data_IF_760075727597
#
_entry.id   IF_760075727597
#
_cell.length_a   1.000
_cell.length_b   1.000
_cell.length_c   1.000
_cell.angle_alpha   90.00
_cell.angle_beta   90.00
_cell.angle_gamma   90.00
#
_symmetry.space_group_name_H-M   'P 1'
#
loop_
_entity.id
_entity.type
_entity.pdbx_description
1 polymer ?
#
# COMPACT_ATOMS: atom_id res chain seq x y z
N UNK A 1 15.25 -15.95 60.67
CA UNK A 1 15.04 -14.53 60.61
C UNK A 1 16.49 -14.01 59.77
N UNK A 2 16.35 -13.51 58.62
CA UNK A 2 15.24 -13.34 57.64
C UNK A 2 15.48 -12.96 56.12
N UNK A 3 15.47 -13.67 55.23
CA UNK A 3 15.10 -13.74 53.97
C UNK A 3 16.15 -12.92 52.61
N UNK A 4 17.10 -13.93 52.76
CA UNK A 4 17.90 -13.30 51.50
C UNK A 4 16.71 -12.94 50.18
N UNK A 5 16.95 -11.97 49.57
CA UNK A 5 16.42 -11.47 48.48
C UNK A 5 17.21 -11.83 47.40
N UNK A 6 16.92 -12.91 46.74
CA UNK A 6 17.54 -13.04 45.08
C UNK A 6 16.80 -12.34 43.96
N UNK A 7 17.45 -10.96 44.12
CA UNK A 7 17.15 -10.12 42.70
C UNK A 7 16.97 -11.01 41.50
N UNK A 8 16.13 -11.80 40.86
CA UNK A 8 16.19 -12.60 39.82
C UNK A 8 16.13 -11.07 38.97
N UNK A 9 17.11 -11.01 38.34
CA UNK A 9 17.08 -9.78 36.92
C UNK A 9 16.88 -10.84 36.00
N UNK A 10 15.73 -10.97 35.69
CA UNK A 10 15.00 -10.72 34.42
C UNK A 10 15.80 -10.35 33.06
N UNK A 11 16.50 -11.26 32.09
CA UNK A 11 16.96 -11.15 31.38
C UNK A 11 15.40 -10.86 30.29
N UNK A 12 15.62 -9.80 30.20
CA UNK A 12 14.21 -8.90 28.96
C UNK A 12 15.25 -9.61 27.58
N UNK A 13 14.64 -10.67 26.88
CA UNK A 13 14.85 -11.04 25.37
C UNK A 13 14.57 -9.80 24.77
N UNK A 14 14.82 -9.41 24.61
CA UNK A 14 14.94 -8.22 23.40
C UNK A 14 14.68 -9.13 21.74
N UNK A 15 13.48 -9.38 21.64
CA UNK A 15 12.77 -9.94 20.51
C UNK A 15 12.93 -8.94 19.84
N UNK A 16 13.84 -9.55 18.88
CA UNK A 16 13.92 -8.46 17.27
C UNK A 16 12.21 -8.10 16.64
N UNK A 17 11.68 -7.49 16.87
CA UNK A 17 10.59 -7.89 16.19
C UNK A 17 10.84 -6.85 15.04
N UNK A 18 11.23 -7.94 13.97
CA UNK A 18 11.31 -7.05 12.63
C UNK A 18 9.70 -5.93 12.40
N UNK A 19 10.18 -4.53 12.19
CA UNK A 19 9.38 -3.56 12.26
C UNK A 19 8.92 -3.99 10.97
N UNK A 20 8.01 -4.23 10.26
CA UNK A 20 6.93 -4.75 9.02
C UNK A 20 6.84 -3.50 8.58
N UNK A 21 7.48 -3.02 7.76
CA UNK A 21 7.04 -1.23 7.20
C UNK A 21 5.51 -1.72 6.43
N UNK A 22 4.53 -0.61 7.39
CA UNK A 22 3.13 -0.67 7.03
C UNK A 22 2.87 0.70 8.08
N UNK A 23 3.21 1.82 7.21
CA UNK A 23 3.17 2.61 7.86
C UNK A 23 2.01 3.51 7.85
N UNK A 24 0.68 2.75 8.41
CA UNK A 24 -0.31 3.15 7.87
C UNK A 24 -1.74 2.88 8.96
N UNK A 25 -0.90 2.91 10.43
CA UNK A 25 -1.72 2.53 11.41
C UNK A 25 -1.53 3.40 12.76
N UNK A 26 -2.18 4.75 12.65
CA UNK A 26 -2.90 5.20 13.95
C UNK A 26 -4.36 5.99 13.20
N UNK A 27 -5.53 5.10 13.40
CA UNK A 27 -6.93 5.27 13.41
C UNK A 27 -7.56 5.96 12.36
N UNK A 28 -7.26 5.19 11.02
CA UNK A 28 -8.29 4.94 9.54
C UNK A 28 -9.06 3.90 10.15
N UNK A 29 -10.77 4.10 10.24
CA UNK A 29 -11.67 3.20 9.90
C UNK A 29 -12.14 3.99 8.76
N UNK A 30 -12.13 2.08 7.87
CA UNK A 30 -13.15 2.38 6.83
C UNK A 30 -14.56 3.12 6.87
N UNK A 31 -14.89 4.12 6.18
CA UNK A 31 -16.36 4.12 5.77
C UNK A 31 -17.43 3.00 5.44
N UNK A 32 -16.55 2.20 4.99
CA UNK A 32 -18.04 0.94 4.67
C UNK A 32 -17.00 0.00 5.24
N UNK A 33 -17.90 -1.45 5.36
CA UNK A 33 -17.28 -2.27 6.07
C UNK A 33 -16.03 -3.10 5.08
N UNK A 34 -14.99 -3.10 4.89
CA UNK A 34 -13.98 -4.27 4.31
C UNK A 34 -14.09 -5.57 4.21
N UNK A 35 -14.33 -5.99 3.06
CA UNK A 35 -14.75 -7.58 3.20
C UNK A 35 -14.05 -8.24 2.06
N UNK A 36 -13.83 -9.27 2.21
CA UNK A 36 -13.62 -10.84 1.15
C UNK A 36 -14.52 -11.94 1.23
N UNK A 37 -14.57 -12.38 0.28
CA UNK A 37 -15.67 -13.33 -0.31
C UNK A 37 -15.16 -14.89 0.00
N UNK A 38 -15.65 -15.72 0.29
CA UNK A 38 -14.92 -17.32 0.72
C UNK A 38 -15.97 -18.16 0.26
N UNK A 39 -15.32 -19.22 -0.49
CA UNK A 39 -16.77 -20.64 -0.34
C UNK A 39 -15.76 -21.84 -0.59
N UNK A 40 -16.07 -22.81 -0.23
CA UNK A 40 -15.85 -24.57 0.08
C UNK A 40 -16.37 -24.56 -1.47
N UNK A 41 -15.48 -25.39 -1.92
CA UNK A 41 -15.37 -25.84 -3.75
C UNK A 41 -15.16 -27.29 -3.71
N UNK A 42 -15.50 -28.08 -3.98
CA UNK A 42 -14.80 -29.79 -4.05
C UNK A 42 -14.12 -29.82 -2.94
N UNK A 43 -14.44 -29.55 -1.83
CA UNK A 43 -14.06 -29.63 -0.11
C UNK A 43 -12.65 -28.96 -0.12
N UNK A 44 -11.88 -27.77 -1.48
CA UNK A 44 -11.29 -27.21 -0.93
C UNK A 44 -11.75 -25.63 -0.19
N UNK A 45 -11.00 -24.65 0.21
CA UNK A 45 -11.50 -23.48 0.63
C UNK A 45 -10.97 -22.13 -0.33
N UNK A 46 -12.33 -21.69 -0.94
CA UNK A 46 -11.39 -20.62 -2.38
C UNK A 46 -11.83 -18.87 -1.34
N UNK A 47 -10.83 -18.43 -1.87
CA UNK A 47 -11.22 -16.90 -1.37
C UNK A 47 -11.52 -16.18 -2.70
N UNK A 48 -11.89 -14.80 -2.57
CA UNK A 48 -12.29 -13.85 -3.28
C UNK A 48 -11.87 -12.65 -2.74
N UNK A 49 -11.13 -11.96 -3.50
CA UNK A 49 -11.22 -10.48 -2.98
C UNK A 49 -12.00 -9.80 -3.33
N UNK A 50 -13.29 -9.96 -4.17
CA UNK A 50 -14.07 -9.20 -4.53
C UNK A 50 -14.19 -8.16 -5.64
N UNK A 51 -12.74 -7.84 -5.52
CA UNK A 51 -12.07 -7.08 -6.69
C UNK A 51 -10.68 -7.34 -6.86
N UNK A 52 -10.06 -7.18 -8.35
CA UNK A 52 -9.04 -7.82 -8.44
C UNK A 52 -7.83 -6.35 -7.66
N UNK A 53 -6.74 -7.51 -7.19
CA UNK A 53 -5.55 -6.47 -6.32
C UNK A 53 -4.90 -6.82 -7.26
N UNK A 54 -4.42 -5.18 -8.17
CA UNK A 54 -3.41 -5.18 -8.82
C UNK A 54 -1.73 -4.63 -7.93
N UNK A 55 -0.80 -5.54 -8.89
CA UNK A 55 0.60 -5.06 -8.71
C UNK A 55 1.05 -5.93 -6.88
N UNK A 56 0.29 -7.10 -6.60
CA UNK A 56 0.40 -8.07 -5.39
C UNK A 56 1.88 -8.45 -5.42
N UNK A 57 2.81 -8.50 -4.43
CA UNK A 57 4.09 -9.58 -4.26
C UNK A 57 4.17 -10.32 -3.01
N UNK A 58 2.74 -10.14 -2.30
CA UNK A 58 2.76 -10.94 -1.11
C UNK A 58 1.31 -10.70 -0.46
N UNK A 59 1.18 -12.10 -0.29
CA UNK A 59 -0.28 -12.85 0.15
C UNK A 59 0.21 -13.13 1.79
N UNK A 60 -0.56 -13.49 2.71
CA UNK A 60 -0.46 -13.84 4.11
C UNK A 60 -1.99 -14.43 4.09
N UNK A 61 -2.48 -15.41 4.12
CA UNK A 61 -3.86 -16.11 4.74
C UNK A 61 -3.59 -16.86 6.59
N UNK A 62 -4.15 -16.06 7.42
CA UNK A 62 -4.20 -16.33 8.81
C UNK A 62 -5.20 -17.36 9.02
N UNK A 63 -4.52 -17.88 10.01
CA UNK A 63 -6.09 -19.17 10.65
C UNK A 63 -6.07 -18.56 12.34
N UNK A 64 -7.09 -18.71 12.55
CA UNK A 64 -7.20 -18.26 14.39
C UNK A 64 -6.59 -19.43 15.29
N UNK A 65 -5.75 -19.42 16.13
CA UNK A 65 -6.06 -17.66 16.71
C UNK A 65 -4.80 -16.79 16.49
N UNK A 66 -4.66 -17.18 15.30
CA UNK A 66 -3.59 -15.95 14.43
C UNK A 66 -2.25 -15.75 15.01
N UNK A 67 -1.48 -17.00 15.68
CA UNK A 67 -0.23 -16.65 16.31
C UNK A 67 0.58 -18.02 15.54
N UNK A 68 0.05 -18.60 14.58
CA UNK A 68 1.17 -19.88 13.93
C UNK A 68 0.52 -20.18 13.13
N UNK A 69 -0.87 -20.44 12.68
CA UNK A 69 -0.99 -21.24 11.45
C UNK A 69 -1.28 -19.73 10.08
N UNK A 70 -0.41 -20.03 9.24
CA UNK A 70 -0.28 -19.00 8.27
C UNK A 70 0.10 -19.66 6.91
N UNK A 71 -0.52 -19.40 6.02
CA UNK A 71 0.63 -19.47 5.01
C UNK A 71 0.95 -17.98 3.81
N UNK A 72 1.79 -17.97 3.73
CA UNK A 72 2.36 -16.79 2.79
C UNK A 72 3.00 -17.11 1.62
N UNK A 73 2.22 -16.59 0.31
CA UNK A 73 2.54 -16.55 -0.68
C UNK A 73 3.39 -15.40 -1.52
N UNK A 74 4.70 -15.40 -1.57
CA UNK A 74 5.50 -14.63 -2.57
C UNK A 74 5.83 -14.44 -4.04
N UNK A 75 5.77 -13.30 -5.01
CA UNK A 75 6.14 -13.13 -6.31
C UNK A 75 7.68 -13.52 -6.06
N UNK A 76 8.45 -13.91 -7.40
CA UNK A 76 9.51 -13.82 -7.38
C UNK A 76 10.17 -12.15 -7.46
N UNK A 77 11.75 -12.12 -6.75
CA UNK A 77 12.38 -10.68 -6.96
C UNK A 77 12.05 -9.39 -8.13
N UNK A 78 11.58 -8.65 -7.51
CA UNK A 78 10.93 -7.04 -8.52
C UNK A 78 9.91 -7.61 -9.43
N UNK A 79 9.20 -8.90 -9.33
CA UNK A 79 7.99 -9.10 -10.00
C UNK A 79 6.50 -9.03 -8.94
N UNK A 80 5.17 -8.85 -9.35
CA UNK A 80 4.21 -8.41 -8.98
C UNK A 80 3.44 -9.23 -10.19
N UNK A 81 2.38 -9.75 -9.01
CA UNK A 81 0.61 -10.07 -9.85
C UNK A 81 -0.87 -9.75 -10.08
N UNK A 82 -1.44 -9.96 -10.68
CA UNK A 82 -3.17 -9.49 -9.72
C UNK A 82 -3.61 -10.88 -8.99
N UNK A 83 -4.28 -10.75 -8.43
CA UNK A 83 -4.70 -11.51 -7.14
C UNK A 83 -6.15 -11.21 -7.43
N UNK A 84 -7.07 -11.88 -7.56
CA UNK A 84 -8.55 -11.84 -7.20
C UNK A 84 -9.43 -13.23 -6.35
N UNK A 85 -8.45 -14.28 -7.01
CA UNK A 85 -9.10 -15.77 -6.54
C UNK A 85 -7.84 -16.54 -6.23
N UNK A 86 -8.22 -17.25 -4.93
CA UNK A 86 -6.94 -17.93 -3.82
C UNK A 86 -8.05 -19.39 -3.72
N UNK A 87 -6.98 -20.49 -4.51
CA UNK A 87 -7.56 -21.80 -3.78
C UNK A 87 -6.47 -22.03 -2.49
N UNK A 88 -6.89 -22.55 -1.04
CA UNK A 88 -6.42 -23.50 -0.43
C UNK A 88 -5.50 -24.62 -1.18
N UNK A 89 -4.21 -24.65 -0.80
CA UNK A 89 -3.32 -25.98 -1.33
C UNK A 89 -3.35 -25.61 -3.24
N UNK A 90 -3.75 -24.31 -3.71
CA UNK A 90 -3.42 -23.86 -5.10
C UNK A 90 -3.63 -24.59 -6.12
N UNK A 91 -3.64 -24.36 -7.43
CA UNK A 91 -2.31 -23.75 -8.07
C UNK A 91 -2.79 -21.75 -7.72
N UNK A 92 -1.40 -21.21 -7.68
CA UNK A 92 -1.50 -19.93 -6.67
C UNK A 92 -0.77 -18.88 -8.35
N UNK A 93 -2.34 -17.87 -8.48
CA UNK A 93 -2.04 -17.23 -9.58
C UNK A 93 -0.59 -16.12 -9.79
N UNK A 94 -0.05 -15.94 -11.02
CA UNK A 94 0.25 -15.44 -11.30
C UNK A 94 2.37 -15.38 -10.67
N UNK A 95 2.21 -16.71 -10.46
CA UNK A 95 3.42 -16.74 -10.16
C UNK A 95 4.41 -16.67 -8.52
N UNK A 96 3.16 -17.13 -7.83
CA UNK A 96 2.96 -16.45 -6.50
C UNK A 96 3.41 -18.32 -6.24
N UNK A 97 4.50 -18.09 -5.47
CA UNK A 97 4.91 -19.13 -4.83
C UNK A 97 5.32 -19.34 -2.92
N UNK A 98 4.87 -20.41 -2.50
CA UNK A 98 4.75 -20.42 -1.14
C UNK A 98 5.84 -20.23 -0.38
N UNK A 99 6.28 -19.45 0.59
CA UNK A 99 7.75 -19.14 1.22
C UNK A 99 7.25 -19.41 2.93
N UNK A 100 5.77 -19.73 3.15
CA UNK A 100 5.95 -20.24 4.83
C UNK A 100 4.52 -21.11 4.48
N UNK A 101 4.93 -22.69 4.44
CA UNK A 101 3.88 -23.67 4.19
C UNK A 101 3.24 -23.70 5.45
N UNK A 102 1.90 -24.07 5.25
CA UNK A 102 0.53 -24.70 6.43
C UNK A 102 1.41 -26.47 6.94
N UNK A 103 1.57 -26.36 8.20
CA UNK A 103 1.76 -27.80 8.42
C UNK A 103 0.99 -29.09 7.65
N UNK A 104 1.74 -30.11 7.48
CA UNK A 104 0.59 -31.19 6.65
C UNK A 104 -0.35 -31.91 7.52
N UNK A 105 -0.30 -31.82 8.28
CA UNK A 105 -1.57 -32.02 9.34
C UNK A 105 -2.83 -31.29 9.26
N UNK A 106 -1.92 -30.04 8.99
CA UNK A 106 -3.35 -28.52 9.15
C UNK A 106 -4.78 -28.73 8.78
N UNK A 107 -5.87 -28.38 8.98
CA UNK A 107 -7.06 -28.79 8.50
C UNK A 107 -7.81 -27.39 8.76
N UNK A 108 -7.96 -26.38 8.53
CA UNK A 108 -8.62 -25.22 7.99
C UNK A 108 -9.78 -25.69 8.90
N UNK A 109 -10.84 -26.33 8.65
CA UNK A 109 -12.00 -26.59 8.89
C UNK A 109 -12.13 -26.87 10.71
N UNK A 110 -11.25 -27.35 11.44
CA UNK A 110 -11.24 -26.84 12.22
C UNK A 110 -11.01 -25.21 13.34
N UNK A 111 -10.87 -24.18 12.55
CA UNK A 111 -10.83 -23.05 12.62
C UNK A 111 -11.87 -22.14 12.69
N UNK A 112 -11.91 -21.35 14.03
CA UNK A 112 -13.01 -20.65 13.66
C UNK A 112 -12.97 -19.06 12.54
N UNK A 113 -11.70 -19.02 12.56
CA UNK A 113 -11.96 -17.54 11.49
C UNK A 113 -10.61 -18.12 10.56
N UNK A 114 -10.68 -17.16 9.39
CA UNK A 114 -9.69 -17.16 8.61
C UNK A 114 -9.72 -15.24 8.12
N UNK A 115 -8.32 -14.61 7.77
CA UNK A 115 -7.61 -13.21 7.90
C UNK A 115 -7.07 -13.52 6.56
N UNK A 116 -6.98 -12.90 5.60
CA UNK A 116 -6.82 -12.54 4.13
C UNK A 116 -5.91 -11.29 4.29
N UNK A 117 -4.56 -11.06 3.72
CA UNK A 117 -3.74 -9.56 3.59
C UNK A 117 -3.22 -10.37 2.64
N UNK A 118 -3.53 -8.79 1.75
CA UNK A 118 -2.75 -9.05 0.31
C UNK A 118 -1.99 -7.62 0.25
N UNK A 119 -0.74 -7.47 -0.26
CA UNK A 119 0.19 -6.68 -0.27
C UNK A 119 1.33 -6.47 -1.36
N UNK A 120 0.94 -5.06 -1.85
CA UNK A 120 0.60 -3.94 -1.42
C UNK A 120 -0.61 -4.06 -1.40
N UNK A 121 -1.65 -3.44 -0.54
CA UNK A 121 -2.96 -2.78 -1.09
C UNK A 121 -3.31 -1.55 -1.44
N UNK A 122 -3.80 -0.77 -1.98
CA UNK A 122 -4.30 0.66 -2.01
C UNK A 122 -5.89 0.21 -1.39
N UNK A 123 -6.23 -0.72 -1.15
CA UNK A 123 -7.76 -0.59 -0.93
C UNK A 123 -7.50 -0.50 0.41
N UNK A 124 -8.85 -0.59 1.24
CA UNK A 124 -9.59 -0.74 2.48
C UNK A 124 -8.94 -2.02 3.06
N UNK A 125 -8.47 -3.17 2.49
CA UNK A 125 -7.92 -3.91 3.14
C UNK A 125 -9.49 -4.97 3.53
N UNK A 126 -9.59 -5.87 4.51
CA UNK A 126 -10.83 -6.69 4.55
C UNK A 126 -10.14 -7.03 6.16
N UNK A 127 -11.80 -7.60 6.31
CA UNK A 127 -11.53 -8.39 8.38
C UNK A 127 -11.88 -9.47 7.93
N UNK A 128 -11.23 -10.25 9.37
CA UNK A 128 -11.96 -11.54 9.31
C UNK A 128 -13.22 -12.26 9.16
N UNK A 129 -13.24 -13.48 8.47
CA UNK A 129 -14.29 -14.21 8.22
C UNK A 129 -14.21 -15.21 9.05
N UNK A 130 -15.70 -15.69 9.42
CA UNK A 130 -16.35 -16.78 10.12
C UNK A 130 -16.19 -18.32 9.23
N UNK A 131 -15.36 -19.11 9.86
CA UNK A 131 -15.62 -20.31 8.28
C UNK A 131 -16.90 -21.37 8.77
N UNK A 132 -17.21 -21.28 9.89
CA UNK A 132 -18.25 -21.84 10.26
C UNK A 132 -19.82 -21.93 9.29
N UNK A 133 -19.96 -20.39 8.86
CA UNK A 133 -20.96 -20.16 8.20
C UNK A 133 -20.35 -20.73 6.53
N UNK A 134 -19.34 -20.64 6.27
CA UNK A 134 -18.61 -20.96 4.47
C UNK A 134 -19.00 -22.63 4.31
N UNK A 135 -18.60 -23.27 5.67
CA UNK A 135 -18.20 -24.65 5.25
C UNK A 135 -19.39 -25.05 5.42
N UNK A 136 -20.66 -24.65 6.17
CA UNK A 136 -21.83 -25.27 6.28
C UNK A 136 -22.66 -24.82 5.15
N UNK A 137 -22.63 -23.69 4.77
CA UNK A 137 -24.00 -23.26 3.53
C UNK A 137 -23.30 -23.55 2.08
N UNK A 138 -22.30 -22.97 1.88
CA UNK A 138 -21.58 -23.26 0.72
C UNK A 138 -22.24 -23.90 -0.30
N UNK A 139 -22.64 -25.72 -0.19
CA UNK A 139 -22.92 -26.59 -0.72
C UNK A 139 -24.53 -26.08 -1.33
N UNK A 140 -25.35 -25.56 -0.56
CA UNK A 140 -26.74 -24.72 -0.63
C UNK A 140 -27.35 -23.71 -1.79
N UNK A 141 -25.39 -23.32 -2.16
CA UNK A 141 -25.33 -21.94 -2.87
C UNK A 141 -24.89 -22.10 -3.94
N UNK A 142 -25.73 -21.31 -4.90
CA UNK A 142 -24.85 -21.81 -6.82
C UNK A 142 -23.78 -21.56 -6.32
N UNK A 143 -22.84 -22.09 -7.45
CA UNK A 143 -21.05 -22.10 -7.96
C UNK A 143 -20.70 -20.71 -8.21
N UNK A 144 -21.19 -19.58 -8.63
CA UNK A 144 -20.70 -18.30 -8.99
C UNK A 144 -20.86 -17.19 -7.68
N UNK A 145 -21.18 -17.62 -6.57
CA UNK A 145 -21.24 -17.38 -5.45
C UNK A 145 -20.80 -17.78 -3.93
N UNK A 146 -19.98 -16.47 -3.05
CA UNK A 146 -19.51 -16.42 -2.19
C UNK A 146 -20.06 -15.79 -1.17
N UNK A 147 -19.56 -16.27 0.05
CA UNK A 147 -20.10 -15.38 1.26
C UNK A 147 -19.32 -14.34 1.47
N UNK A 148 -19.75 -13.34 1.89
CA UNK A 148 -19.27 -11.97 2.10
C UNK A 148 -20.18 -11.76 3.46
N UNK A 149 -19.21 -11.81 4.50
CA UNK A 149 -20.10 -11.21 5.71
C UNK A 149 -20.37 -10.20 6.25
N UNK A 150 -21.63 -10.33 6.19
CA UNK A 150 -22.64 -9.32 6.94
C UNK A 150 -23.86 -9.33 5.77
N UNK A 151 -23.52 -9.34 4.30
CA UNK A 151 -23.84 -9.08 3.17
C UNK A 151 -24.53 -10.55 2.39
N UNK A 152 -24.03 -11.56 2.81
CA UNK A 152 -24.44 -13.01 2.55
C UNK A 152 -23.85 -13.77 1.32
N UNK A 153 -24.09 -14.45 0.61
CA UNK A 153 -23.98 -15.05 -0.78
C UNK A 153 -24.42 -14.44 -1.57
N UNK A 154 -22.80 -13.69 -2.27
CA UNK A 154 -22.70 -12.67 -3.63
C UNK A 154 -21.88 -13.28 -4.70
N UNK A 155 -22.75 -12.88 -5.87
CA UNK A 155 -21.98 -13.15 -7.32
C UNK A 155 -21.37 -11.75 -7.42
N UNK A 156 -20.40 -12.14 -8.55
CA UNK A 156 -19.46 -10.84 -9.14
C UNK A 156 -20.37 -9.72 -9.47
N UNK A 157 -21.12 -9.89 -10.29
CA UNK A 157 -22.37 -8.95 -10.40
C UNK A 157 -23.25 -7.84 -9.07
N UNK A 158 -23.08 -8.99 -8.43
CA UNK A 158 -24.15 -8.00 -6.89
C UNK A 158 -23.22 -7.69 -6.45
N UNK A 159 -21.56 -7.80 -5.85
CA UNK A 159 -20.44 -7.27 -5.27
C UNK A 159 -20.26 -6.61 -6.09
N UNK A 160 -19.89 -5.84 -7.73
CA UNK A 160 -19.39 -5.19 -8.39
C UNK A 160 -20.57 -3.42 -8.33
N UNK A 161 -22.16 -4.05 -7.93
CA UNK A 161 -23.47 -3.12 -7.56
C UNK A 161 -23.33 -2.33 -5.83
N UNK A 162 -22.75 -3.39 -5.48
CA UNK A 162 -22.32 -3.01 -3.78
C UNK A 162 -21.33 -2.34 -3.41
N UNK A 163 -19.87 -2.78 -4.14
CA UNK A 163 -18.60 -2.15 -4.06
C UNK A 163 -19.13 -0.34 -3.71
N UNK A 164 -18.21 0.32 -3.06
CA UNK A 164 -18.37 1.71 -2.88
C UNK A 164 -19.42 2.05 -2.64
N UNK A 165 -20.68 1.53 -2.01
CA UNK A 165 -22.04 1.87 -1.76
C UNK A 165 -21.96 1.72 -0.43
N UNK A 166 -22.31 0.45 -0.32
CA UNK A 166 -22.40 -0.81 0.71
C UNK A 166 -21.49 -1.19 1.70
N UNK A 167 -20.53 -1.74 1.16
CA UNK A 167 -19.14 -2.63 1.69
C UNK A 167 -18.03 -2.15 0.30
N UNK A 168 -16.68 -2.44 1.13
CA UNK A 168 -15.44 -1.99 0.23
C UNK A 168 -14.79 -3.74 0.19
N UNK A 169 -14.99 -3.75 -1.31
CA UNK A 169 -13.80 -4.67 -1.31
C UNK A 169 -12.31 -4.72 -1.06
N UNK A 170 -11.49 -6.07 -0.98
CA UNK A 170 -10.64 -6.13 -0.92
C UNK A 170 -9.30 -4.87 -1.09
N UNK A 171 -9.28 -4.49 -2.34
CA UNK A 171 -8.34 -3.67 -3.10
C UNK A 171 -9.60 -2.42 -3.49
N UNK A 172 -10.41 -2.25 -3.12
CA UNK A 172 -10.99 -0.83 -3.53
C UNK A 172 -10.83 -0.01 -2.83
N UNK A 173 -10.53 1.06 -2.81
CA UNK A 173 -10.44 2.49 -2.30
C UNK A 173 -11.64 3.25 -1.66
N UNK A 174 -11.20 3.37 -0.14
CA UNK A 174 -12.32 4.27 0.70
C UNK A 174 -12.57 4.98 -0.27
N UNK A 175 -13.94 5.23 -0.80
CA UNK A 175 -14.73 6.71 -1.24
C UNK A 175 -14.20 7.92 -0.22
N UNK A 176 -14.06 8.01 0.76
CA UNK A 176 -14.30 9.00 1.90
C UNK A 176 -12.76 9.38 1.57
N UNK A 177 -12.05 8.67 1.44
CA UNK A 177 -10.40 8.66 1.06
C UNK A 177 -9.78 9.20 -0.43
N UNK A 178 -10.75 9.07 -1.14
CA UNK A 178 -10.54 9.95 -2.67
C UNK A 178 -11.08 11.51 -2.34
N UNK A 179 -9.83 12.04 -2.38
CA UNK A 179 -9.55 13.70 -1.61
C UNK A 179 -10.91 14.37 -3.01
N UNK A 180 -11.43 15.64 -2.32
CA UNK A 180 -12.26 16.06 -3.40
C UNK A 180 -11.75 16.71 -4.40
N UNK A 181 -9.96 17.05 -3.81
CA UNK A 181 -9.48 17.69 -4.58
C UNK A 181 -7.85 16.94 -4.42
N UNK A 182 -7.37 16.76 -5.64
CA UNK A 182 -6.20 15.48 -6.02
C UNK A 182 -5.13 16.36 -4.90
N UNK A 183 -4.60 15.53 -4.56
CA UNK A 183 -3.06 15.61 -3.76
C UNK A 183 -1.94 15.62 -4.66
N UNK A 184 -0.97 16.10 -5.33
CA UNK A 184 0.08 16.11 -6.18
C UNK A 184 0.82 16.92 -5.83
N UNK A 185 2.52 17.22 -6.37
CA UNK A 185 3.10 17.85 -6.18
C UNK A 185 3.54 18.66 -7.27
N UNK A 186 4.81 19.57 -7.61
CA UNK A 186 5.12 20.14 -8.52
C UNK A 186 6.22 19.38 -9.26
N UNK A 187 6.30 18.81 -10.43
CA UNK A 187 7.12 18.10 -10.95
C UNK A 187 7.73 18.66 -12.41
N UNK A 188 8.79 18.82 -12.62
CA UNK A 188 9.49 19.45 -13.96
C UNK A 188 10.76 18.78 -14.16
N UNK A 189 11.12 18.38 -15.39
CA UNK A 189 12.44 18.00 -16.08
C UNK A 189 13.06 19.46 -16.27
N UNK A 190 14.34 19.58 -15.61
CA UNK A 190 15.58 20.58 -16.26
C UNK A 190 16.77 19.83 -15.81
N UNK A 191 17.65 19.90 -16.71
CA UNK A 191 19.33 19.69 -17.62
C UNK A 191 19.10 18.18 -17.25
N UNK A 192 17.72 17.31 -17.74
CA UNK A 192 17.49 15.85 -17.41
C UNK A 192 16.92 15.80 -16.31
N UNK A 193 17.18 16.11 -15.16
CA UNK A 193 16.71 15.81 -13.61
C UNK A 193 15.59 16.06 -13.24
N UNK A 194 14.86 15.17 -12.90
CA UNK A 194 13.17 15.85 -11.87
C UNK A 194 13.74 16.45 -11.09
N UNK A 195 12.77 18.15 -10.98
CA UNK A 195 12.55 18.70 -9.96
C UNK A 195 11.46 18.95 -9.51
N UNK A 196 11.37 18.34 -8.19
CA UNK A 196 9.77 18.32 -7.54
C UNK A 196 10.06 19.49 -6.55
N UNK A 197 8.71 20.25 -6.29
CA UNK A 197 8.61 21.42 -5.60
C UNK A 197 7.36 21.10 -4.73
N UNK A 198 7.30 21.48 -3.56
CA UNK A 198 6.21 20.78 -2.66
C UNK A 198 5.03 22.28 -2.52
N UNK A 199 5.41 23.40 -3.19
CA UNK A 199 4.74 24.84 -2.80
C UNK A 199 4.82 25.18 -1.42
N UNK A 200 4.52 24.63 -0.11
CA UNK A 200 4.57 25.01 0.68
C UNK A 200 5.73 24.10 1.80
N UNK A 201 6.96 25.21 2.27
CA UNK A 201 8.02 24.25 2.91
C UNK A 201 7.40 23.40 3.58
N UNK A 202 7.79 21.84 3.92
CA UNK A 202 7.68 20.44 4.02
C UNK A 202 8.75 20.60 6.04
N UNK A 203 7.98 21.66 6.93
CA UNK A 203 8.65 22.10 8.17
C UNK A 203 9.06 20.47 9.07
N UNK A 204 9.84 20.06 9.73
CA UNK A 204 10.46 19.19 10.56
C UNK A 204 9.87 17.63 9.56
N UNK A 205 10.82 17.99 8.55
CA UNK A 205 11.04 16.62 7.63
C UNK A 205 11.91 15.71 8.31
N UNK A 206 11.80 13.90 8.29
CA UNK A 206 13.25 13.39 8.61
C UNK A 206 13.01 12.25 6.89
N UNK A 207 13.03 12.54 5.89
CA UNK A 207 13.02 12.17 5.06
C UNK A 207 12.09 12.45 3.89
N UNK A 208 12.24 11.56 2.65
CA UNK A 208 11.33 11.58 1.69
C UNK A 208 11.37 10.20 1.30
N UNK A 209 10.00 9.67 0.15
CA UNK A 209 10.73 8.70 -0.57
C UNK A 209 10.14 8.96 -1.95
N UNK A 210 10.49 8.37 -2.84
CA UNK A 210 10.29 8.32 -4.21
C UNK A 210 9.64 6.71 -4.79
N UNK A 211 8.19 6.51 -4.84
CA UNK A 211 7.60 5.67 -5.19
C UNK A 211 7.33 5.40 -6.95
N UNK A 212 8.34 4.91 -7.39
CA UNK A 212 8.52 4.96 -9.15
C UNK A 212 7.24 3.74 -9.40
N UNK A 213 6.49 3.93 -10.48
CA UNK A 213 5.85 2.51 -10.99
C UNK A 213 6.23 2.36 -12.27
N UNK A 214 6.23 1.06 -12.27
CA UNK A 214 6.94 0.60 -13.90
C UNK A 214 5.56 0.71 -14.83
N UNK A 215 5.25 0.71 -16.23
CA UNK A 215 3.98 0.42 -17.02
C UNK A 215 3.55 -0.55 -17.35
N UNK A 216 4.27 -1.89 -17.41
CA UNK A 216 4.07 -3.15 -16.77
C UNK A 216 3.56 -3.49 -15.25
N UNK A 217 2.31 -3.73 -15.06
CA UNK A 217 1.53 -4.23 -13.98
C UNK A 217 2.22 -5.66 -13.57
N UNK A 218 3.02 -5.78 -14.19
CA UNK A 218 4.18 -7.43 -13.41
C UNK A 218 5.08 -7.41 -12.79
N UNK A 219 5.59 -5.86 -12.48
CA UNK A 219 6.60 -5.43 -11.97
C UNK A 219 6.10 -4.85 -10.55
N UNK A 220 7.20 -4.59 -9.66
CA UNK A 220 7.00 -4.40 -8.28
C UNK A 220 7.06 -2.75 -8.41
N UNK A 221 6.51 -2.09 -7.80
CA UNK A 221 6.78 -0.61 -7.86
C UNK A 221 8.25 -0.13 -7.19
N UNK A 222 8.73 0.75 -6.84
CA UNK A 222 10.45 0.60 -7.30
C UNK A 222 10.38 2.14 -6.31
N UNK A 223 10.92 1.61 -4.84
CA UNK A 223 11.22 2.70 -4.22
C UNK A 223 13.01 3.23 -3.40
N UNK A 224 12.92 5.06 -3.97
CA UNK A 224 14.08 5.79 -3.64
C UNK A 224 13.59 6.37 -2.26
N UNK A 225 14.67 5.92 -1.35
CA UNK A 225 14.31 6.46 0.39
C UNK A 225 15.48 7.26 0.80
N UNK A 226 15.50 8.32 0.95
CA UNK A 226 16.25 9.10 1.47
C UNK A 226 15.93 10.04 3.30
N UNK A 227 16.85 9.69 4.26
CA UNK A 227 16.71 9.98 5.62
C UNK A 227 18.15 10.50 5.85
N UNK A 228 17.26 11.80 7.13
CA UNK A 228 18.63 12.48 7.63
C UNK A 228 18.83 10.99 8.63
N UNK A 229 19.97 11.49 9.44
CA UNK A 229 20.45 10.60 10.62
C UNK A 229 19.75 10.64 12.16
N UNK A 230 19.46 9.48 12.46
CA UNK A 230 18.98 9.14 13.36
C UNK A 230 18.78 10.34 14.98
N UNK A 231 19.80 11.06 14.48
CA UNK A 231 19.97 11.98 15.92
C UNK A 231 20.37 13.48 14.96
N UNK A 232 20.05 13.60 13.64
CA UNK A 232 19.88 14.68 12.65
C UNK A 232 18.58 15.65 13.68
N UNK A 233 19.11 17.25 13.32
CA UNK A 233 18.20 17.79 13.57
C UNK A 233 17.20 17.49 11.96
N UNK A 234 15.78 17.78 12.13
CA UNK A 234 14.71 17.74 11.04
C UNK A 234 15.09 18.97 10.44
N UNK A 235 14.81 18.35 8.80
CA UNK A 235 15.27 19.16 7.55
C UNK A 235 13.97 20.12 6.98
N UNK A 236 14.06 21.11 6.42
CA UNK A 236 13.04 21.89 5.53
C UNK A 236 12.86 21.06 3.92
N UNK A 237 11.81 20.67 3.41
CA UNK A 237 11.83 20.54 2.36
C UNK A 237 11.16 21.47 1.61
N UNK A 238 11.37 21.86 0.64
CA UNK A 238 10.21 22.68 -0.23
C UNK A 238 10.74 22.17 -1.70
N UNK A 239 12.23 22.16 -2.36
CA UNK A 239 12.95 21.93 -3.67
C UNK A 239 13.29 20.76 -3.40
N UNK A 240 13.26 19.05 -4.05
CA UNK A 240 14.09 18.13 -4.68
C UNK A 240 14.37 18.39 -5.75
N UNK A 241 15.37 17.89 -6.00
CA UNK A 241 16.49 17.36 -7.47
C UNK A 241 16.73 15.76 -6.95
N UNK A 242 15.70 14.93 -8.34
CA UNK A 242 16.22 13.40 -7.96
C UNK A 242 17.78 13.23 -8.75
N UNK A 243 18.29 12.22 -7.36
CA UNK A 243 19.66 12.10 -7.42
C UNK A 243 20.55 13.25 -6.53
N UNK A 244 20.03 13.81 -6.28
CA UNK A 244 20.87 15.13 -5.00
C UNK A 244 20.36 14.91 -3.64
N UNK A 245 21.18 14.21 -2.64
CA UNK A 245 20.75 14.39 -1.46
C UNK A 245 20.87 15.81 -0.79
N UNK A 246 19.64 16.34 0.02
CA UNK A 246 19.55 17.74 0.59
C UNK A 246 20.76 17.23 1.86
N UNK A 247 21.14 18.74 1.97
CA UNK A 247 22.05 18.71 3.19
C UNK A 247 21.54 18.58 4.29
N UNK A 248 22.45 17.24 4.93
CA UNK A 248 21.79 16.32 6.59
C UNK A 248 21.37 15.12 5.99
N UNK A 249 20.71 14.69 4.77
CA UNK A 249 19.97 13.77 4.69
C UNK A 249 21.01 12.91 3.74
N UNK A 250 21.11 11.29 3.78
CA UNK A 250 21.43 10.38 3.13
C UNK A 250 20.71 9.19 2.61
N UNK A 251 20.18 8.46 1.06
CA UNK A 251 20.11 7.70 0.66
C UNK A 251 20.15 6.37 1.36
N UNK A 252 18.60 5.86 2.23
CA UNK A 252 18.63 4.74 2.95
C UNK A 252 18.33 3.23 2.09
N UNK A 253 17.97 3.85 0.94
CA UNK A 253 17.45 2.94 -0.35
C UNK A 253 17.76 3.13 -1.56
N UNK A 254 19.09 2.89 -2.17
CA UNK A 254 19.22 3.05 -3.37
C UNK A 254 18.40 2.65 -4.09
N UNK A 255 18.56 3.05 -5.40
CA UNK A 255 17.71 2.49 -6.97
C UNK A 255 18.95 1.11 -7.04
N UNK A 256 18.00 0.57 -8.23
CA UNK A 256 18.78 -0.20 -8.77
C UNK A 256 19.66 0.11 -10.18
N UNK A 257 20.43 -0.54 -10.47
CA UNK A 257 21.90 -0.06 -11.43
C UNK A 257 20.99 -0.16 -12.27
N UNK A 258 21.34 0.63 -13.40
CA UNK A 258 20.79 1.32 -14.53
C UNK A 258 19.63 1.88 -14.19
N UNK A 259 18.99 2.22 -13.42
CA UNK A 259 17.31 2.45 -13.36
C UNK A 259 17.55 4.20 -14.18
N UNK A 260 16.11 4.37 -15.49
CA UNK A 260 15.76 5.10 -15.84
C UNK A 260 14.37 5.56 -15.03
N UNK A 261 14.35 6.37 -14.61
CA UNK A 261 12.98 7.02 -13.90
C UNK A 261 12.15 7.47 -15.03
N UNK A 262 12.75 7.67 -16.29
CA UNK A 262 11.98 8.54 -17.54
C UNK A 262 11.21 7.27 -17.99
N UNK A 263 11.47 6.12 -18.16
CA UNK A 263 10.60 4.90 -18.21
C UNK A 263 9.49 4.47 -17.03
N UNK A 264 9.00 4.88 -16.47
CA UNK A 264 8.36 4.71 -15.65
C UNK A 264 6.63 5.32 -15.59
N UNK A 265 5.98 4.74 -15.63
CA UNK A 265 4.50 5.37 -15.45
C UNK A 265 4.11 6.51 -14.84
N UNK A 266 4.38 6.81 -13.45
CA UNK A 266 4.43 7.67 -12.48
C UNK A 266 5.28 7.30 -11.66
N UNK A 267 5.32 8.70 -10.81
CA UNK A 267 6.28 8.76 -9.61
C UNK A 267 5.58 9.60 -8.22
N UNK A 268 5.68 8.97 -7.66
CA UNK A 268 4.85 9.25 -6.14
C UNK A 268 5.86 10.01 -5.40
N UNK A 269 5.44 10.85 -4.68
CA UNK A 269 6.57 11.69 -3.52
C UNK A 269 5.87 11.24 -2.02
N UNK A 270 6.34 10.46 -1.59
CA UNK A 270 5.66 10.72 0.46
C UNK A 270 7.11 11.57 1.33
N UNK A 271 6.76 12.39 1.86
CA UNK A 271 7.51 12.80 2.88
C UNK A 271 7.09 12.77 4.51
N UNK A 272 8.20 11.87 4.69
CA UNK A 272 8.23 11.78 6.26
C UNK A 272 8.61 12.69 7.33
N UNK A 273 7.11 12.80 7.96
CA UNK A 273 6.98 13.81 9.11
C UNK A 273 6.49 13.14 10.06
N UNK A 274 6.51 13.22 11.70
CA UNK A 274 6.01 12.43 12.71
C UNK A 274 4.49 12.71 12.98
N UNK A 275 3.49 13.90 12.62
CA UNK A 275 2.11 14.07 12.55
C UNK A 275 1.45 13.54 11.12
N UNK A 276 1.83 13.53 10.19
CA UNK A 276 1.15 13.89 8.93
C UNK A 276 2.42 13.50 7.84
N UNK A 277 1.06 12.67 7.17
CA UNK A 277 1.81 12.24 5.91
C UNK A 277 0.27 12.32 4.27
N UNK A 278 0.91 12.66 3.53
CA UNK A 278 0.49 12.84 2.00
C UNK A 278 1.16 12.29 1.30
N UNK A 279 0.80 11.68 0.47
CA UNK A 279 0.89 10.87 -0.90
C UNK A 279 0.59 11.71 -2.42
N UNK A 280 1.47 12.47 -2.72
CA UNK A 280 1.16 13.00 -4.13
C UNK A 280 1.96 12.31 -5.64
N UNK A 281 1.13 12.01 -6.61
CA UNK A 281 1.25 11.33 -7.54
C UNK A 281 1.49 12.15 -8.73
N UNK A 282 2.59 11.81 -9.61
CA UNK A 282 2.27 12.80 -10.99
C UNK A 282 2.89 12.01 -12.17
N UNK A 283 2.08 11.95 -13.33
CA UNK A 283 2.38 11.06 -14.42
C UNK A 283 3.52 11.92 -15.19
N UNK A 284 4.64 10.53 -15.13
CA UNK A 284 6.33 10.99 -15.98
C UNK A 284 5.88 11.23 -17.21
N UNK A 285 5.19 10.59 -17.84
CA UNK A 285 5.32 11.16 -19.08
C UNK A 285 4.38 12.19 -19.58
N UNK A 286 4.03 13.27 -18.93
CA UNK A 286 3.05 14.28 -18.46
C UNK A 286 4.43 15.49 -18.83
N UNK A 287 5.29 15.05 -17.18
CA UNK A 287 6.03 16.13 -16.72
C UNK A 287 7.25 15.81 -18.16
N UNK A 288 7.46 14.60 -18.43
CA UNK A 288 8.29 14.58 -19.68
C UNK A 288 8.22 15.36 -21.00
N UNK A 289 6.90 15.60 -21.59
CA UNK A 289 6.45 16.19 -23.04
C UNK A 289 6.22 17.67 -22.11
N UNK A 290 5.81 17.70 -21.38
CA UNK A 290 5.76 19.45 -21.45
C UNK A 290 6.51 20.21 -20.37
N UNK A 291 7.91 19.44 -19.79
CA UNK A 291 8.71 20.61 -19.49
C UNK A 291 9.88 21.50 -20.27
N UNK A 292 9.71 20.69 -21.56
CA UNK A 292 10.50 21.82 -22.58
C UNK A 292 9.35 22.65 -23.31
N UNK A 293 7.88 22.29 -23.08
CA UNK A 293 7.54 23.45 -23.68
C UNK A 293 6.58 24.54 -22.86
N UNK A 294 6.50 24.37 -21.36
CA UNK A 294 6.60 25.54 -20.68
C UNK A 294 7.58 26.35 -20.21
N UNK A 295 7.30 27.29 -19.40
CA UNK A 295 8.65 28.53 -19.14
C UNK A 295 9.07 27.94 -17.94
N UNK A 296 10.44 28.05 -17.71
CA UNK A 296 11.07 27.31 -16.86
C UNK A 296 10.69 27.31 -15.60
N UNK A 297 10.07 28.80 -14.90
CA UNK A 297 9.74 28.71 -13.43
C UNK A 297 8.54 28.06 -13.06
N UNK A 298 7.72 27.34 -13.75
CA UNK A 298 6.30 26.74 -14.33
C UNK A 298 6.70 24.97 -13.99
N UNK A 299 5.93 24.33 -12.81
CA UNK A 299 6.07 22.72 -12.54
C UNK A 299 4.26 22.13 -13.08
N UNK A 300 4.72 20.79 -13.44
CA UNK A 300 3.06 19.91 -14.01
C UNK A 300 2.84 19.93 -12.68
N UNK A 301 1.50 20.21 -12.30
CA UNK A 301 0.88 19.28 -10.98
C UNK A 301 -0.26 18.41 -11.51
N UNK A 302 -0.67 17.18 -11.06
CA UNK A 302 -1.39 16.05 -11.25
C UNK A 302 -2.95 16.60 -11.08
N UNK A 303 -3.44 16.48 -12.54
CA UNK A 303 -4.75 16.73 -12.23
C UNK A 303 -5.49 18.29 -12.21
N UNK A 304 -4.38 19.14 -12.38
CA UNK A 304 -4.14 19.97 -12.13
C UNK A 304 -3.62 21.16 -13.75
N UNK A 305 -2.05 21.23 -14.12
CA UNK A 305 -1.43 20.94 -15.13
C UNK A 305 -0.44 22.24 -14.53
N UNK A 306 0.23 22.74 -15.65
CA UNK A 306 1.50 23.92 -15.31
C UNK A 306 0.73 25.04 -14.68
N UNK A 307 1.95 25.24 -13.57
CA UNK A 307 1.70 26.40 -12.85
C UNK A 307 2.62 27.08 -12.36
N UNK A 308 2.65 28.86 -12.78
CA UNK A 308 3.97 29.10 -12.30
C UNK A 308 3.92 29.27 -10.54
N UNK A 309 4.96 29.66 -10.39
CA UNK A 309 4.87 29.85 -8.57
C UNK A 309 3.67 30.47 -7.73
N UNK A 310 3.04 31.68 -8.59
CA UNK A 310 2.35 32.43 -8.00
C UNK A 310 0.99 32.00 -8.06
N UNK A 311 0.41 31.13 -9.56
CA UNK A 311 -0.72 30.51 -9.74
C UNK A 311 -0.83 29.30 -8.38
N UNK A 312 0.53 28.38 -8.46
CA UNK A 312 0.79 27.17 -7.76
C UNK A 312 0.21 27.65 -6.00
N UNK A 313 0.83 28.58 -5.27
CA UNK A 313 0.75 29.07 -4.29
C UNK A 313 -0.69 29.83 -4.15
N UNK A 314 -1.56 30.64 -5.24
CA UNK A 314 -2.82 30.69 -4.59
C UNK A 314 -3.99 29.56 -5.01
N UNK A 315 -3.99 28.85 -5.91
CA UNK A 315 -4.47 27.65 -6.21
C UNK A 315 -4.30 26.04 -5.05
N UNK A 316 -3.27 26.27 -4.26
CA UNK A 316 -2.87 25.51 -3.56
C UNK A 316 -4.04 25.19 -2.48
N UNK A 317 -5.08 24.09 -1.75
CA UNK A 317 -6.18 23.79 -0.58
C UNK A 317 -6.97 24.37 -1.42
N UNK A 318 -6.92 24.58 -2.95
CA UNK A 318 -8.40 24.96 -3.46
C UNK A 318 -8.73 24.29 -4.81
N UNK A 319 -7.60 23.71 -5.33
CA UNK A 319 -7.75 22.91 -6.40
C UNK A 319 -6.69 21.95 -6.75
N UNK A 320 -5.37 21.89 -5.58
CA UNK A 320 -5.02 20.52 -4.95
C UNK A 320 -4.20 20.87 -3.69
N UNK A 321 -4.06 19.70 -3.11
CA UNK A 321 -3.30 19.49 -1.79
C UNK A 321 -1.87 19.12 -2.00
N UNK A 322 -1.10 19.72 -1.59
CA UNK A 322 0.43 19.80 -1.82
C UNK A 322 1.11 18.89 -0.62
N UNK A 323 1.96 18.15 -0.49
CA UNK A 323 2.38 17.05 0.43
C UNK A 323 2.74 17.41 1.69
N UNK A 324 2.41 18.63 1.88
CA UNK A 324 3.35 19.88 3.80
C UNK A 324 2.26 20.76 3.78
N UNK A 325 1.02 21.03 2.88
CA UNK A 325 -0.11 21.38 3.77
C UNK A 325 -1.12 21.14 4.48
N UNK A 326 -1.15 21.35 5.42
CA UNK A 326 -2.18 20.61 6.38
C UNK A 326 -3.66 20.72 5.85
#
# INVERSE_FOLDING_TARGET
MGVAVCVVAALSLAGFSGCHRSNRLTFYKPSLPPVFGARVTDGKLQLWTGTPCERVHHVTILFSPFTGDRLQLETPPDRATTVEYLTLGGPYPGGLTVTEALREDFDWRTKEKILLSVEPTEGAGSDQIELATIIAESPDHPEDTYYFPGFGWLNREQVAEQNRKTLLTMCTKDPVLEPGIPETFGARVTDGKLRIWTVTPCTESNGYSLRFRPPDPTYRDIWYEVWNSQDSPPVEIEHLTFGEEPEGMSTRRPLPDGFDWRTMQSVELGIHRPAYHREGVVDVAEVLAGSASHADDTYYFQGVGWLTPDEARDQEGRTFLSPCRR
#
